data_IF_314369253433
#
_entry.id   IF_314369253433
#
_cell.length_a   1.000
_cell.length_b   1.000
_cell.length_c   1.000
_cell.angle_alpha   90.00
_cell.angle_beta   90.00
_cell.angle_gamma   90.00
#
_symmetry.space_group_name_H-M   'P 1'
#
loop_
_entity.id
_entity.type
_entity.pdbx_description
1 polymer ?
#
# COMPACT_ATOMS: atom_id res chain seq x y z
N UNK A 1 4.31 -15.89 -0.06
CA UNK A 1 4.10 -14.41 0.73
C UNK A 1 4.70 -13.29 0.55
N UNK A 2 3.57 -12.46 0.03
CA UNK A 2 4.07 -11.24 -0.96
C UNK A 2 3.45 -10.11 -0.26
N UNK A 3 4.02 -8.70 -0.31
CA UNK A 3 3.59 -8.09 -0.39
C UNK A 3 3.35 -6.69 -1.19
N UNK A 4 2.17 -5.87 -0.87
CA UNK A 4 1.55 -5.36 -1.57
C UNK A 4 2.13 -3.50 -1.25
N UNK A 5 2.59 -3.20 -2.98
CA UNK A 5 3.75 -1.94 -2.87
C UNK A 5 2.49 -0.98 -3.36
N UNK A 6 2.03 0.19 -2.92
CA UNK A 6 1.14 0.81 -2.69
C UNK A 6 1.10 2.79 -2.41
N UNK A 7 0.01 3.46 -2.89
CA UNK A 7 0.46 4.85 -3.44
C UNK A 7 -0.15 5.75 -2.40
N UNK A 8 0.21 6.57 -1.50
CA UNK A 8 -0.78 7.86 -0.90
C UNK A 8 -0.20 8.68 -1.36
N UNK A 9 -1.42 9.58 -1.25
CA UNK A 9 -1.27 10.86 -2.19
C UNK A 9 -1.05 12.13 -1.69
N UNK A 10 -1.40 11.88 -0.35
CA UNK A 10 -0.55 13.29 0.57
C UNK A 10 -0.96 13.04 2.13
N UNK A 11 -0.56 13.51 2.88
CA UNK A 11 0.15 13.71 4.18
C UNK A 11 -1.34 13.24 5.17
N UNK A 12 -2.68 14.04 4.65
CA UNK A 12 -3.97 13.66 4.99
C UNK A 12 -4.07 12.42 4.85
N UNK A 13 -4.03 12.13 3.66
CA UNK A 13 -4.23 10.80 3.49
C UNK A 13 -3.52 9.65 3.83
N UNK A 14 -2.16 9.45 4.49
CA UNK A 14 -1.84 8.59 5.33
C UNK A 14 -2.13 8.86 6.43
N UNK A 15 -1.95 9.77 7.41
CA UNK A 15 -2.68 10.04 8.32
C UNK A 15 -3.58 9.23 8.28
N UNK A 16 -4.87 9.44 7.74
CA UNK A 16 -6.09 9.09 7.38
C UNK A 16 -6.14 7.07 7.82
N UNK A 17 -5.11 6.91 6.93
CA UNK A 17 -4.51 5.55 6.78
C UNK A 17 -4.27 4.40 8.22
N UNK A 18 -2.99 5.38 8.93
CA UNK A 18 -2.88 5.11 10.08
C UNK A 18 -3.65 5.57 11.29
N UNK A 19 -5.03 6.24 11.43
CA UNK A 19 -5.84 6.64 11.77
C UNK A 19 -6.95 5.25 11.83
N UNK A 20 -7.56 5.02 10.90
CA UNK A 20 -8.46 4.20 10.30
C UNK A 20 -7.94 2.73 10.60
N UNK A 21 -6.56 2.53 10.44
CA UNK A 21 -6.22 1.34 10.00
C UNK A 21 -6.93 0.87 8.79
N UNK A 22 -7.24 1.52 7.40
CA UNK A 22 -7.96 1.25 6.21
C UNK A 22 -6.90 1.66 5.37
N UNK A 23 -6.67 0.65 3.94
CA UNK A 23 -6.10 1.59 2.72
C UNK A 23 -7.29 1.22 1.51
N UNK A 24 -7.25 1.90 0.70
CA UNK A 24 -8.36 1.94 -0.36
C UNK A 24 -7.75 1.69 -1.89
N UNK A 25 -7.79 0.37 -2.50
CA UNK A 25 -7.32 0.13 -3.85
C UNK A 25 -8.53 0.60 -4.64
N UNK A 26 -8.11 1.01 -6.08
CA UNK A 26 -8.86 0.90 -7.10
C UNK A 26 -9.69 -0.28 -7.73
N UNK A 27 -10.64 -0.44 -7.93
CA UNK A 27 -10.99 -2.05 -8.31
C UNK A 27 -11.82 -1.95 -9.92
N UNK A 28 -11.68 -1.05 -10.55
CA UNK A 28 -12.28 -1.38 -11.96
C UNK A 28 -11.17 -1.96 -12.79
N UNK A 29 -11.84 -2.03 -14.02
CA UNK A 29 -11.51 -2.12 -15.31
C UNK A 29 -10.17 -1.15 -15.89
N UNK A 30 -10.31 0.02 -15.06
CA UNK A 30 -9.48 1.14 -15.52
C UNK A 30 -8.17 1.16 -15.12
N UNK A 31 -7.42 2.17 -15.55
CA UNK A 31 -5.84 2.35 -15.59
C UNK A 31 -5.50 2.96 -14.04
N UNK A 32 -4.98 1.48 -12.92
CA UNK A 32 -4.77 2.37 -11.58
C UNK A 32 -5.52 1.61 -10.64
N UNK A 33 -5.90 0.38 -11.22
CA UNK A 33 -6.70 -0.56 -10.19
C UNK A 33 -5.50 -1.31 -9.71
N UNK A 34 -6.04 -1.93 -8.74
CA UNK A 34 -5.04 -3.28 -8.36
C UNK A 34 -5.41 -4.71 -8.80
N UNK A 35 -4.36 -5.19 -10.04
CA UNK A 35 -5.04 -6.28 -10.42
C UNK A 35 -4.69 -7.57 -9.38
N UNK A 36 -5.93 -8.12 -8.94
CA UNK A 36 -6.02 -8.78 -8.89
C UNK A 36 -5.64 -10.54 -8.69
N UNK A 37 -4.79 -11.03 -8.62
CA UNK A 37 -3.96 -12.20 -8.60
C UNK A 37 -3.65 -12.98 -7.13
N UNK A 38 -3.12 -14.02 -7.07
CA UNK A 38 -3.08 -14.81 -5.97
C UNK A 38 -1.73 -14.25 -5.25
N UNK A 39 -1.29 -13.71 -5.79
CA UNK A 39 -0.03 -12.86 -4.85
C UNK A 39 -1.13 -11.56 -4.30
N UNK A 40 -1.62 -10.92 -4.75
CA UNK A 40 -1.99 -9.46 -4.66
C UNK A 40 -3.22 -10.13 -3.53
N UNK A 41 -3.79 -11.04 -3.50
CA UNK A 41 -4.28 -11.32 -2.61
C UNK A 41 -4.12 -12.03 -1.23
N UNK A 42 -3.20 -12.96 -1.24
CA UNK A 42 -2.35 -13.51 -0.60
C UNK A 42 -0.92 -12.70 0.34
N UNK A 43 -1.41 -11.52 -0.08
CA UNK A 43 0.17 -10.37 0.65
C UNK A 43 -0.37 -10.08 1.94
N UNK A 44 0.36 -10.49 2.47
CA UNK A 44 0.22 -9.88 4.24
C UNK A 44 1.16 -9.17 4.85
N UNK A 45 1.62 -8.29 3.72
CA UNK A 45 2.23 -6.95 4.50
C UNK A 45 1.87 -5.54 3.18
N UNK A 46 1.90 -3.99 3.53
CA UNK A 46 1.71 -3.48 3.29
C UNK A 46 2.08 -2.40 2.64
N UNK A 47 3.34 -1.78 1.92
CA UNK A 47 4.50 -1.13 2.04
C UNK A 47 3.61 0.60 1.06
N UNK A 48 4.14 1.09 2.15
CA UNK A 48 3.34 2.28 1.24
C UNK A 48 4.46 3.32 1.13
N UNK A 49 4.27 4.35 -0.40
CA UNK A 49 4.86 5.63 -1.12
C UNK A 49 4.40 6.36 -1.77
N UNK A 50 5.15 7.85 -1.67
CA UNK A 50 4.32 8.81 -2.46
C UNK A 50 5.14 8.99 -3.73
N UNK A 51 4.73 10.00 -4.27
CA UNK A 51 5.83 10.51 -5.18
C UNK A 51 6.95 11.15 -4.67
N UNK A 52 8.26 11.43 -5.28
CA UNK A 52 9.43 11.96 -4.86
C UNK A 52 10.05 11.12 -3.99
N UNK A 53 9.65 9.76 -3.43
CA UNK A 53 10.29 8.84 -2.10
C UNK A 53 11.37 8.16 -3.06
N UNK A 54 12.39 7.44 -2.87
CA UNK A 54 13.39 6.96 -3.45
C UNK A 54 13.41 5.48 -2.93
N UNK A 55 12.96 5.58 -1.13
CA UNK A 55 12.76 4.69 -0.28
C UNK A 55 11.38 4.45 0.51
N UNK A 56 11.09 3.86 1.05
CA UNK A 56 10.22 4.15 2.31
C UNK A 56 10.03 2.57 3.30
N UNK A 57 9.61 3.62 4.66
CA UNK A 57 9.43 2.36 5.63
C UNK A 57 8.28 2.08 6.05
N UNK A 58 7.57 2.74 5.34
CA UNK A 58 5.84 2.55 6.23
C UNK A 58 5.73 1.54 5.63
N UNK A 59 4.94 0.17 6.84
CA UNK A 59 5.03 -0.83 6.16
C UNK A 59 3.86 -0.99 7.16
N UNK A 60 2.61 -1.67 6.71
CA UNK A 60 1.40 -1.97 7.41
C UNK A 60 1.70 -4.04 7.24
N UNK A 61 1.08 -4.40 8.47
CA UNK A 61 0.24 -5.87 8.29
C UNK A 61 -1.41 -5.55 7.95
N UNK A 62 -1.63 -6.46 6.93
CA UNK A 62 -2.81 -7.03 6.56
C UNK A 62 -3.32 -8.07 7.63
N UNK A 63 -4.88 -7.13 8.39
CA UNK A 63 -4.66 -8.19 9.50
C UNK A 63 -5.85 -9.57 9.08
N UNK A 64 -6.16 -9.55 7.71
CA UNK A 64 -6.85 -10.36 7.21
C UNK A 64 -6.99 -10.14 5.53
N UNK A 65 -7.13 -11.22 4.28
CA UNK A 65 -6.98 -10.51 3.27
C UNK A 65 -8.36 -10.26 2.59
N UNK A 66 -9.49 -9.65 3.68
CA UNK A 66 -10.69 -9.53 3.20
C UNK A 66 -10.44 -8.36 3.06
N UNK A 67 -10.58 -8.19 1.17
CA UNK A 67 -11.17 -7.44 0.55
C UNK A 67 -12.30 -6.65 0.52
N UNK A 68 -12.75 -6.07 0.73
CA UNK A 68 -14.45 -5.41 0.82
C UNK A 68 -14.38 -4.32 -0.40
N UNK A 69 -15.61 -4.60 -0.73
CA UNK A 69 -16.22 -3.34 -2.27
C UNK A 69 -16.48 -2.35 -1.01
N UNK A 70 -15.87 -0.95 -1.14
CA UNK A 70 -16.39 0.05 -0.49
C UNK A 70 -16.78 1.00 -1.51
N UNK A 71 -18.35 1.68 -0.80
CA UNK A 71 -18.83 2.68 -2.04
C UNK A 71 -18.26 3.92 -1.39
N UNK A 72 -17.68 4.56 -2.00
CA UNK A 72 -17.62 6.45 -2.27
C UNK A 72 -18.39 7.28 -1.19
N UNK A 73 -19.47 6.63 -0.74
CA UNK A 73 -19.88 7.21 0.28
C UNK A 73 -19.84 7.20 1.42
N UNK A 74 -19.34 5.79 1.66
CA UNK A 74 -19.19 4.99 2.43
C UNK A 74 -17.50 5.34 3.43
N UNK A 75 -16.51 5.81 2.41
CA UNK A 75 -15.40 6.37 2.43
C UNK A 75 -15.66 7.60 3.15
N UNK A 76 -16.24 8.43 2.20
CA UNK A 76 -16.64 9.93 3.26
C UNK A 76 -17.18 9.49 4.43
N UNK A 77 -17.88 8.95 4.41
CA UNK A 77 -18.34 8.60 5.94
C UNK A 77 -17.60 8.42 6.94
N UNK A 78 -16.34 7.29 6.46
CA UNK A 78 -15.29 7.40 7.46
C UNK A 78 -13.90 8.27 7.57
N UNK A 79 -14.51 9.65 6.93
CA UNK A 79 -13.96 10.83 6.90
C UNK A 79 -12.43 10.69 5.86
N UNK A 80 -12.77 10.15 4.68
CA UNK A 80 -11.48 10.01 3.98
C UNK A 80 -11.24 11.15 3.49
N UNK A 81 -10.41 11.66 3.38
CA UNK A 81 -9.59 12.90 3.66
C UNK A 81 -9.39 13.95 2.19
N UNK A 82 -10.22 13.08 1.45
CA UNK A 82 -9.97 13.58 -0.19
C UNK A 82 -11.17 13.07 -1.05
N UNK A 83 -11.62 13.95 -1.91
CA UNK A 83 -12.68 13.42 -2.58
C UNK A 83 -12.67 12.32 -3.46
N UNK A 84 -13.06 11.10 -3.63
CA UNK A 84 -13.02 9.80 -4.23
C UNK A 84 -13.39 10.01 -5.29
N UNK A 85 -12.76 9.58 -6.23
CA UNK A 85 -13.02 9.31 -7.82
C UNK A 85 -14.27 8.43 -8.42
N UNK A 86 -13.78 7.56 -7.25
CA UNK A 86 -14.65 6.08 -8.24
C UNK A 86 -15.72 6.18 -7.12
N UNK A 87 -16.72 5.22 -7.94
CA UNK A 87 -18.32 5.02 -7.34
C UNK A 87 -17.82 4.08 -6.26
N UNK A 88 -16.34 3.19 -5.95
CA UNK A 88 -16.15 2.03 -5.27
C UNK A 88 -15.03 1.93 -5.38
N UNK A 89 -14.25 1.42 -4.10
CA UNK A 89 -12.96 0.76 -3.97
C UNK A 89 -13.09 -0.23 -2.69
N UNK A 90 -11.65 -0.85 -3.44
CA UNK A 90 -11.48 -2.17 -2.86
C UNK A 90 -10.77 -1.98 -2.05
N UNK A 91 -11.34 -2.09 -0.67
CA UNK A 91 -10.83 -1.96 1.01
C UNK A 91 -9.88 -2.89 1.66
N UNK A 92 -8.72 -2.55 2.37
CA UNK A 92 -8.11 -3.97 3.35
C UNK A 92 -7.86 -3.43 4.71
N UNK A 93 -8.18 -3.98 5.79
CA UNK A 93 -7.60 -3.36 6.79
C UNK A 93 -6.32 -3.40 7.08
N UNK A 94 -5.21 -3.06 7.83
CA UNK A 94 -4.64 -2.92 8.40
C UNK A 94 -4.13 -2.52 10.00
N UNK A 95 -2.89 -2.99 10.49
CA UNK A 95 -2.04 -3.16 12.00
C UNK A 95 -1.12 -2.64 11.84
N UNK A 96 -0.57 -1.81 12.80
CA UNK A 96 0.60 -1.36 12.99
C UNK A 96 1.56 -2.83 12.09
N UNK A 97 3.10 -2.56 11.71
CA UNK A 97 3.77 -3.82 11.48
C UNK A 97 4.90 -3.81 12.97
N UNK A 98 4.40 -4.41 13.92
CA UNK A 98 5.60 -4.89 14.56
C UNK A 98 6.53 -6.15 14.50
N UNK A 99 6.80 -6.51 13.22
CA UNK A 99 7.61 -7.77 13.60
C UNK A 99 8.69 -7.21 13.48
N UNK A 100 9.64 -7.70 14.58
CA UNK A 100 11.11 -6.73 14.98
C UNK A 100 11.85 -7.34 13.28
N UNK A 101 11.84 -8.20 12.77
CA UNK A 101 12.88 -8.74 11.28
C UNK A 101 12.55 -7.36 10.24
N UNK A 102 11.47 -6.42 10.55
CA UNK A 102 11.78 -5.05 9.75
C UNK A 102 11.42 -3.94 10.06
N UNK A 103 11.97 -3.93 11.57
CA UNK A 103 12.72 -2.65 12.55
C UNK A 103 14.00 -2.22 12.20
N UNK A 104 14.00 -0.62 11.61
CA UNK A 104 14.99 0.15 11.40
C UNK A 104 15.37 -0.20 9.91
N UNK A 105 14.39 -0.70 8.90
CA UNK A 105 14.44 -1.09 7.64
C UNK A 105 13.54 -0.09 6.98
N UNK A 106 14.38 -0.05 5.49
CA UNK A 106 13.65 0.81 4.91
C UNK A 106 13.95 -0.47 3.17
N UNK A 107 12.64 0.25 2.18
CA UNK A 107 12.81 -0.19 0.98
C UNK A 107 13.09 0.53 -0.33
N UNK A 108 13.96 0.17 -1.02
CA UNK A 108 14.01 0.37 -2.16
C UNK A 108 13.15 0.54 -3.03
N UNK A 109 11.92 0.52 -3.15
CA UNK A 109 10.54 -0.14 -3.77
C UNK A 109 10.81 0.27 -4.98
N UNK A 110 11.72 1.02 -5.89
CA UNK A 110 11.91 1.41 -7.22
C UNK A 110 12.91 0.17 -8.18
N UNK A 111 13.14 -0.87 -7.25
CA UNK A 111 14.22 -1.76 -7.56
C UNK A 111 13.26 -3.26 -7.82
N UNK A 112 12.29 -3.24 -7.33
CA UNK A 112 11.59 -3.88 -7.25
C UNK A 112 10.99 -4.68 -8.78
N UNK A 113 10.81 -5.79 -9.31
CA UNK A 113 10.60 -6.05 -10.74
C UNK A 113 9.07 -5.58 -11.45
N UNK A 114 8.34 -5.32 -10.41
CA UNK A 114 6.89 -5.08 -10.87
C UNK A 114 6.64 -3.12 -10.71
N UNK A 115 7.53 -2.56 -10.18
CA UNK A 115 7.67 -1.18 -10.50
C UNK A 115 7.46 -0.29 -11.66
N UNK A 116 6.45 0.26 -11.53
CA UNK A 116 6.66 1.58 -12.97
C UNK A 116 6.53 2.89 -12.56
N UNK A 117 7.68 3.54 -13.37
CA UNK A 117 7.38 4.57 -12.90
C UNK A 117 6.90 5.78 -13.40
N UNK A 118 7.24 7.43 -12.90
CA UNK A 118 6.07 8.74 -13.68
C UNK A 118 4.53 8.21 -13.26
N UNK A 119 4.09 8.66 -13.81
CA UNK A 119 1.98 8.61 -13.65
C UNK A 119 1.81 6.99 -12.91
N UNK A 120 2.75 5.97 -13.23
CA UNK A 120 2.04 4.54 -13.69
C UNK A 120 2.56 3.96 -11.83
N UNK A 121 3.80 4.76 -11.17
CA UNK A 121 3.80 4.60 -9.95
C UNK A 121 2.67 4.58 -9.08
N UNK A 122 2.06 5.32 -8.99
CA UNK A 122 0.38 4.92 -8.41
C UNK A 122 -0.25 3.87 -8.78
N UNK A 123 0.40 2.87 -9.59
CA UNK A 123 -0.55 1.67 -9.94
C UNK A 123 -0.04 0.69 -8.86
N UNK A 124 -1.01 0.11 -7.92
CA UNK A 124 -0.10 -0.92 -6.87
C UNK A 124 -0.02 -2.44 -7.40
N UNK A 125 0.65 -3.03 -6.52
CA UNK A 125 1.66 -4.06 -7.17
C UNK A 125 2.08 -5.30 -6.43
N UNK A 126 1.93 -6.27 -6.69
CA UNK A 126 2.39 -7.57 -5.54
C UNK A 126 4.16 -8.02 -5.75
N UNK A 127 4.60 -7.89 -5.08
CA UNK A 127 6.32 -8.40 -4.69
C UNK A 127 6.45 -9.47 -3.83
N UNK A 128 7.21 -10.36 -3.83
CA UNK A 128 7.22 -11.38 -3.21
C UNK A 128 8.60 -11.31 -2.15
N UNK A 129 8.22 -12.09 -0.88
CA UNK A 129 9.11 -11.17 0.15
C UNK A 129 10.52 -11.49 0.05
N UNK A 130 10.75 -12.83 -1.08
CA UNK A 130 12.23 -12.60 -1.02
C UNK A 130 13.25 -11.52 -2.06
N UNK A 131 12.36 -10.95 -3.28
CA UNK A 131 12.28 -10.21 -3.84
C UNK A 131 12.56 -8.89 -2.59
N UNK A 132 11.29 -8.63 -1.93
CA UNK A 132 11.16 -7.24 -0.85
C UNK A 132 12.64 -7.39 0.03
N UNK A 133 12.82 -8.37 0.47
CA UNK A 133 13.81 -8.47 1.32
C UNK A 133 15.29 -8.05 0.71
N UNK A 134 15.12 -8.23 -0.56
CA UNK A 134 16.84 -7.99 -1.11
C UNK A 134 17.04 -6.71 -1.43
N UNK A 135 15.92 -5.58 -1.33
CA UNK A 135 15.94 -4.44 -1.74
C UNK A 135 15.87 -3.63 -0.07
N UNK A 136 16.36 -4.05 0.19
CA UNK A 136 16.45 -3.88 1.94
C UNK A 136 17.24 -2.42 2.39
N UNK A 137 17.63 -1.40 3.26
CA UNK A 137 18.66 -0.88 3.82
C UNK A 137 18.54 -0.31 5.20
N UNK A 138 19.37 -0.57 5.81
CA UNK A 138 19.23 -0.32 7.45
C UNK A 138 18.84 1.60 7.09
N UNK A 139 17.66 1.70 7.99
CA UNK A 139 17.98 3.28 8.80
C UNK A 139 19.39 3.56 9.51
N UNK A 140 19.94 3.81 8.80
CA UNK A 140 21.22 4.80 9.81
C UNK A 140 20.87 5.72 10.82
N UNK A 141 20.98 5.53 11.73
CA UNK A 141 20.67 7.02 12.69
C UNK A 141 21.40 8.05 12.83
N UNK A 142 21.47 9.05 12.05
CA UNK A 142 22.07 10.35 12.33
C UNK A 142 22.12 10.62 13.64
#
# INVERSE_FOLDING_TARGET
MDVLIAYYRSKEHLEWIKEKGIYNFRMNNNRGALKLTKESFNSKYLLLHKKGDNTSSILFKIRKPEFRVTSRETLLHLGYPTKPSQLSYLTISLDKCEAEEFKGLKWKFKDLKNYKSRRASAIPFAASIAEFMKVKEIIENE
#
